data_IF_235491139470
#
_entry.id   IF_235491139470
#
_cell.length_a   1.000
_cell.length_b   1.000
_cell.length_c   1.000
_cell.angle_alpha   90.00
_cell.angle_beta   90.00
_cell.angle_gamma   90.00
#
_symmetry.space_group_name_H-M   'P 1'
#
loop_
_entity.id
_entity.type
_entity.pdbx_description
1 polymer ?
#
# COMPACT_ATOMS: atom_id res chain seq x y z
N UNK A 1 4.87 16.71 -13.59
CA UNK A 1 6.47 16.74 -13.40
C UNK A 1 7.23 16.30 -12.00
N UNK A 2 7.30 17.11 -11.26
CA UNK A 2 7.66 16.72 -9.53
C UNK A 2 6.86 15.62 -9.16
N UNK A 3 5.29 15.63 -9.05
CA UNK A 3 4.87 13.96 -8.73
C UNK A 3 5.00 13.36 -8.88
N UNK A 4 5.24 12.89 -10.31
CA UNK A 4 5.62 11.84 -11.17
C UNK A 4 7.13 11.35 -10.69
N UNK A 5 7.78 12.09 -10.63
CA UNK A 5 8.85 11.73 -10.07
C UNK A 5 9.24 10.83 -8.65
N UNK A 6 8.06 11.84 -7.74
CA UNK A 6 8.05 11.30 -6.21
C UNK A 6 7.45 10.28 -6.25
N UNK A 7 6.28 9.56 -7.15
CA UNK A 7 6.02 8.26 -7.43
C UNK A 7 6.44 7.63 -7.85
N UNK A 8 7.77 7.74 -8.98
CA UNK A 8 8.34 6.67 -8.92
C UNK A 8 9.31 6.30 -8.34
N UNK A 9 9.87 7.25 -7.47
CA UNK A 9 10.87 6.97 -6.03
C UNK A 9 9.93 6.44 -5.09
N UNK A 10 8.44 6.34 -4.45
CA UNK A 10 8.27 6.14 -3.94
C UNK A 10 7.77 4.48 -4.12
N UNK A 11 7.43 4.22 -5.27
CA UNK A 11 7.36 2.56 -5.77
C UNK A 11 8.72 2.15 -5.73
N UNK A 12 9.72 2.58 -5.93
CA UNK A 12 11.25 1.85 -5.63
C UNK A 12 11.51 1.53 -4.10
N UNK A 13 11.32 2.57 -3.40
CA UNK A 13 11.55 2.54 -1.90
C UNK A 13 10.51 1.69 -1.28
N UNK A 14 9.16 1.41 -1.39
CA UNK A 14 8.50 0.76 -1.22
C UNK A 14 8.50 -0.83 -1.86
N UNK A 15 8.99 -1.04 -2.90
CA UNK A 15 9.06 -2.31 -3.90
C UNK A 15 10.38 -2.85 -2.50
N UNK A 16 11.87 -2.24 -2.37
CA UNK A 16 12.77 -2.15 -1.73
C UNK A 16 12.05 -2.87 -0.29
N UNK A 17 11.79 -2.09 0.26
CA UNK A 17 10.92 -2.19 1.70
C UNK A 17 10.23 -3.81 1.84
N UNK A 18 9.91 -3.53 0.84
CA UNK A 18 8.54 -5.26 1.10
C UNK A 18 9.74 -6.25 0.90
N UNK A 19 10.81 -6.14 -0.28
CA UNK A 19 11.78 -7.27 -0.19
C UNK A 19 12.40 -7.59 0.55
N UNK A 20 12.79 -6.24 2.05
CA UNK A 20 13.88 -6.38 2.69
C UNK A 20 13.07 -7.19 3.81
N UNK A 21 11.31 -6.47 4.37
CA UNK A 21 10.64 -6.94 5.22
C UNK A 21 10.39 -8.53 4.86
N UNK A 22 10.23 -8.75 3.73
CA UNK A 22 10.15 -10.46 3.52
C UNK A 22 11.21 -11.11 4.26
N UNK A 23 12.33 -10.62 3.96
CA UNK A 23 13.50 -11.17 4.53
C UNK A 23 13.88 -11.29 5.54
N UNK A 24 13.66 -10.46 6.08
CA UNK A 24 13.55 -9.71 7.86
C UNK A 24 12.26 -11.32 8.47
N UNK A 25 11.42 -10.96 8.47
CA UNK A 25 10.13 -11.60 8.57
C UNK A 25 10.38 -13.32 8.61
N UNK A 26 11.56 -13.44 7.84
CA UNK A 26 11.74 -14.85 8.27
C UNK A 26 12.93 -15.19 9.15
N UNK A 27 13.43 -14.25 9.74
CA UNK A 27 14.36 -14.08 10.64
C UNK A 27 14.03 -13.48 12.19
N UNK A 28 13.01 -12.77 12.23
CA UNK A 28 12.35 -11.51 13.11
C UNK A 28 10.86 -12.33 13.54
N UNK A 29 10.17 -12.84 12.32
CA UNK A 29 8.82 -12.92 12.27
C UNK A 29 8.02 -11.55 12.09
N UNK A 30 6.90 -11.82 11.57
CA UNK A 30 6.40 -10.69 10.61
C UNK A 30 5.54 -9.38 11.51
N UNK A 31 4.99 -10.01 12.62
CA UNK A 31 5.02 -8.57 13.67
C UNK A 31 6.03 -8.07 14.23
N UNK A 32 7.33 -8.57 14.55
CA UNK A 32 8.52 -7.53 14.75
C UNK A 32 8.61 -6.64 14.00
N UNK A 33 8.69 -6.90 12.67
CA UNK A 33 9.20 -6.58 11.49
C UNK A 33 8.65 -4.92 11.42
N UNK A 34 6.77 -5.34 11.06
CA UNK A 34 6.17 -3.77 11.08
C UNK A 34 6.14 -3.47 12.30
N UNK A 35 6.56 -3.88 13.78
CA UNK A 35 6.67 -2.91 15.11
C UNK A 35 7.47 -1.99 14.74
N UNK A 36 9.05 -2.37 14.48
CA UNK A 36 10.08 -1.92 14.21
C UNK A 36 9.60 -0.58 13.15
N UNK A 37 9.47 -0.82 11.80
CA UNK A 37 9.16 0.05 11.12
C UNK A 37 7.95 0.83 11.36
N UNK A 38 6.95 0.81 12.21
CA UNK A 38 6.42 1.83 12.29
C UNK A 38 6.90 2.73 13.74
N UNK A 39 7.73 1.81 14.38
CA UNK A 39 8.45 3.09 15.25
C UNK A 39 9.60 4.21 15.05
N UNK A 40 10.46 3.27 13.57
CA UNK A 40 10.76 4.01 13.08
C UNK A 40 10.35 4.86 11.91
N UNK A 41 9.24 4.82 11.54
CA UNK A 41 8.26 5.36 10.90
C UNK A 41 7.62 7.14 11.64
N UNK A 42 7.59 6.75 13.01
CA UNK A 42 7.11 7.37 13.67
C UNK A 42 7.29 9.17 13.69
N UNK A 43 8.94 9.12 13.97
CA UNK A 43 9.42 10.39 14.30
C UNK A 43 9.25 11.60 13.08
N UNK A 44 9.11 10.97 11.85
CA UNK A 44 8.83 11.14 10.56
C UNK A 44 7.84 11.73 10.18
N UNK A 45 6.52 10.64 10.26
CA UNK A 45 5.16 10.72 10.62
C UNK A 45 5.13 12.22 11.59
N UNK A 46 5.55 11.98 12.84
CA UNK A 46 5.31 13.01 13.98
C UNK A 46 5.45 14.50 13.24
N UNK A 47 6.76 14.85 12.81
CA UNK A 47 7.03 15.60 11.59
C UNK A 47 6.06 15.87 10.89
N UNK A 48 5.82 15.22 9.75
CA UNK A 48 4.86 15.19 8.76
C UNK A 48 3.75 15.94 9.29
N UNK A 49 2.90 15.59 10.37
CA UNK A 49 1.65 15.37 10.83
C UNK A 49 1.45 17.00 11.21
N UNK A 50 2.49 17.63 12.11
CA UNK A 50 2.75 19.10 12.84
C UNK A 50 2.90 19.87 11.80
N UNK A 51 3.41 19.76 10.82
CA UNK A 51 3.64 20.71 9.18
C UNK A 51 2.09 20.99 8.61
N UNK A 52 1.56 19.58 8.74
CA UNK A 52 0.13 19.12 7.69
C UNK A 52 -1.24 19.65 8.88
N UNK A 53 -0.72 20.09 10.22
CA UNK A 53 -1.91 20.33 10.81
C UNK A 53 -2.85 20.96 10.56
N UNK A 54 -4.30 21.21 10.48
CA UNK A 54 -5.02 21.87 10.52
C UNK A 54 -5.53 22.89 11.09
N UNK A 55 -5.67 24.15 10.59
CA UNK A 55 -5.78 24.90 11.52
C UNK A 55 -6.70 25.08 12.85
N UNK A 56 -7.91 24.26 12.75
CA UNK A 56 -9.06 23.87 13.43
C UNK A 56 -9.19 22.23 13.88
N UNK A 57 -8.61 22.18 14.72
CA UNK A 57 -9.46 20.80 15.22
C UNK A 57 -10.80 20.20 15.31
N UNK A 58 -11.20 21.16 15.39
CA UNK A 58 -13.08 21.08 15.81
C UNK A 58 -13.82 20.72 14.40
N UNK A 59 -12.78 20.56 13.28
CA UNK A 59 -13.84 20.09 11.71
C UNK A 59 -13.31 18.62 11.51
N UNK A 60 -12.76 17.89 12.66
CA UNK A 60 -12.32 16.44 12.66
C UNK A 60 -13.60 16.18 13.11
N UNK A 61 -14.66 15.32 12.28
CA UNK A 61 -15.74 14.29 12.12
C UNK A 61 -15.50 13.25 13.39
N UNK A 62 -16.03 12.28 14.12
CA UNK A 62 -15.81 11.31 15.02
C UNK A 62 -15.55 10.11 14.07
N UNK A 63 -15.95 9.86 12.63
CA UNK A 63 -15.84 9.05 11.34
C UNK A 63 -14.56 9.46 11.35
N UNK A 64 -13.51 10.32 10.89
CA UNK A 64 -12.46 10.47 10.84
C UNK A 64 -11.60 9.71 11.55
N UNK A 65 -11.63 10.17 12.51
CA UNK A 65 -10.92 9.69 13.89
C UNK A 65 -11.03 8.17 13.68
N UNK A 66 -12.42 7.20 14.19
CA UNK A 66 -12.89 6.06 13.51
C UNK A 66 -11.87 5.21 12.76
N UNK A 67 -11.65 6.13 11.34
CA UNK A 67 -11.37 5.92 10.34
C UNK A 67 -9.50 5.34 10.49
N UNK A 68 -9.08 6.40 11.12
CA UNK A 68 -7.51 6.50 11.59
C UNK A 68 -7.65 5.39 12.57
N UNK A 69 -8.29 4.80 13.35
CA UNK A 69 -8.14 3.90 14.37
C UNK A 69 -8.32 2.76 13.39
N UNK A 70 -9.22 2.46 12.36
CA UNK A 70 -9.38 1.28 11.50
C UNK A 70 -8.05 0.92 10.31
N UNK A 71 -7.88 2.20 9.95
CA UNK A 71 -6.48 2.28 8.59
C UNK A 71 -5.02 2.14 10.07
N UNK A 72 -4.44 2.06 10.77
CA UNK A 72 -3.87 2.50 11.46
C UNK A 72 -3.72 0.82 12.06
N UNK A 73 -4.78 0.22 12.96
CA UNK A 73 -4.57 -1.19 13.60
C UNK A 73 -5.23 -2.06 12.76
N UNK A 74 -6.04 -2.28 11.89
CA UNK A 74 -6.86 -3.31 10.85
C UNK A 74 -5.91 -3.59 9.61
N UNK A 75 -5.62 -2.38 8.73
CA UNK A 75 -5.02 -2.48 7.83
C UNK A 75 -3.66 -2.32 8.14
N UNK A 76 -3.05 -1.09 8.81
CA UNK A 76 -1.79 -0.92 8.43
C UNK A 76 -0.82 -2.06 9.72
N UNK A 77 -0.90 -2.17 10.83
CA UNK A 77 -0.67 -3.21 11.92
C UNK A 77 -0.80 -4.62 11.45
N UNK A 78 -1.95 -4.91 11.53
CA UNK A 78 -2.75 -6.58 11.42
C UNK A 78 -2.47 -7.10 9.85
N UNK A 79 -2.97 -6.34 9.36
CA UNK A 79 -2.91 -6.34 7.76
C UNK A 79 -1.29 -6.88 7.04
N UNK A 80 0.00 -6.21 7.75
CA UNK A 80 1.09 -5.95 7.48
C UNK A 80 2.00 -7.07 8.48
N UNK A 81 1.48 -7.93 9.51
CA UNK A 81 1.86 -9.00 9.86
C UNK A 81 1.78 -9.85 8.72
N UNK A 82 0.56 -10.07 8.56
CA UNK A 82 0.11 -11.05 7.48
C UNK A 82 0.74 -10.62 6.22
N UNK A 83 0.76 -10.02 5.66
CA UNK A 83 1.45 -9.65 4.64
C UNK A 83 2.49 -9.36 4.47
N UNK A 84 3.79 -9.60 5.23
CA UNK A 84 5.01 -9.63 5.45
C UNK A 84 5.11 -11.31 5.78
N UNK A 85 4.36 -11.97 6.26
CA UNK A 85 4.22 -13.60 6.29
C UNK A 85 3.66 -14.03 5.30
N UNK A 86 2.93 -13.91 4.04
CA UNK A 86 2.60 -13.95 3.29
C UNK A 86 4.11 -13.65 1.90
N UNK A 87 4.41 -12.86 1.85
CA UNK A 87 5.33 -12.43 1.28
C UNK A 87 6.75 -13.57 1.13
N UNK A 88 7.14 -13.54 3.01
CA UNK A 88 8.00 -13.99 3.26
C UNK A 88 7.73 -15.92 2.92
N UNK A 89 6.77 -16.30 2.81
CA UNK A 89 6.05 -17.87 2.62
C UNK A 89 5.68 -17.98 1.21
N UNK A 90 4.64 -16.99 0.34
CA UNK A 90 4.43 -17.41 -1.12
C UNK A 90 5.34 -16.67 -1.56
N UNK A 91 6.60 -16.04 -1.54
CA UNK A 91 7.45 -15.61 -1.93
C UNK A 91 7.19 -14.19 -2.86
N UNK A 92 8.05 -13.09 -2.77
CA UNK A 92 7.77 -11.42 -3.56
C UNK A 92 7.13 -11.68 -5.11
N UNK A 93 7.57 -12.21 -5.92
CA UNK A 93 6.84 -12.61 -6.99
C UNK A 93 5.37 -13.18 -7.17
N UNK A 94 5.16 -14.07 -6.60
CA UNK A 94 3.99 -14.74 -6.53
C UNK A 94 2.67 -13.59 -6.20
N UNK A 95 3.04 -12.94 -4.74
CA UNK A 95 2.30 -12.61 -3.95
C UNK A 95 2.11 -10.84 -4.94
N UNK A 96 3.17 -10.69 -5.33
CA UNK A 96 3.20 -9.28 -6.33
C UNK A 96 2.40 -9.52 -7.63
N UNK A 97 1.88 -10.83 -7.75
CA UNK A 97 1.02 -10.99 -8.77
C UNK A 97 -0.70 -11.09 -8.34
N UNK A 98 -0.97 -11.42 -7.02
CA UNK A 98 -2.11 -11.12 -6.43
C UNK A 98 -2.25 -9.55 -6.29
N UNK A 99 -1.23 -8.86 -6.39
CA UNK A 99 -1.65 -7.08 -6.12
C UNK A 99 -2.11 -6.72 -8.16
N UNK A 100 -1.48 -7.33 -9.21
CA UNK A 100 -2.38 -7.05 -10.01
C UNK A 100 -3.51 -7.04 -10.42
N UNK A 101 -4.54 -7.94 -9.44
CA UNK A 101 -5.88 -7.75 -9.08
C UNK A 101 -6.57 -6.75 -8.06
N UNK A 102 -5.28 -6.02 -7.01
CA UNK A 102 -5.80 -4.57 -6.76
C UNK A 102 -6.55 -3.71 -7.21
N UNK A 103 -5.84 -2.82 -8.55
CA UNK A 103 -6.70 -1.91 -8.89
C UNK A 103 -8.15 -2.07 -9.75
N UNK A 104 -8.42 -3.54 -9.97
CA UNK A 104 -9.69 -4.27 -10.09
C UNK A 104 -10.75 -4.12 -8.89
N UNK A 105 -10.20 -4.62 -7.86
CA UNK A 105 -10.98 -4.23 -6.45
C UNK A 105 -10.88 -2.67 -6.00
N UNK A 106 -9.91 -1.74 -5.76
CA UNK A 106 -10.14 -0.58 -5.86
C UNK A 106 -11.18 -0.10 -6.74
N UNK A 107 -10.99 -0.53 -7.88
CA UNK A 107 -12.10 0.58 -8.70
C UNK A 107 -13.33 -0.10 -8.37
N UNK A 108 -13.34 -1.44 -8.56
CA UNK A 108 -14.97 -2.05 -8.30
C UNK A 108 -15.23 -1.49 -6.48
N UNK A 109 -14.71 -1.41 -6.01
CA UNK A 109 -15.66 -1.15 -4.40
C UNK A 109 -15.39 0.61 -4.29
N UNK A 110 -14.66 1.19 -4.95
CA UNK A 110 -14.77 2.56 -5.47
C UNK A 110 -15.97 3.00 -5.48
N UNK A 111 -16.62 2.09 -7.12
CA UNK A 111 -17.84 2.32 -7.88
C UNK A 111 -19.07 1.71 -6.82
N UNK A 112 -18.92 0.37 -5.95
CA UNK A 112 -19.95 -0.17 -5.08
C UNK A 112 -20.14 1.07 -3.62
N UNK A 113 -19.00 1.46 -2.76
CA UNK A 113 -19.02 1.83 -1.88
C UNK A 113 -19.11 3.52 -1.54
N UNK A 114 -17.98 4.30 -3.01
CA UNK A 114 -17.73 5.17 -3.07
C UNK A 114 -18.98 6.38 -4.14
N UNK A 115 -19.84 5.20 -5.03
CA UNK A 115 -20.55 5.42 -5.67
C UNK A 115 -19.53 6.28 -7.01
N UNK A 116 -18.55 6.01 -6.95
CA UNK A 116 -17.60 6.73 -8.02
C UNK A 116 -18.02 6.28 -9.39
N UNK A 117 -17.80 7.23 -10.75
CA UNK A 117 -18.15 6.62 -11.78
C UNK A 117 -16.66 5.90 -12.11
N UNK A 118 -16.89 4.40 -12.47
CA UNK A 118 -15.92 3.96 -13.30
C UNK A 118 -16.00 3.45 -14.86
N UNK A 119 -15.13 4.79 -15.78
CA UNK A 119 -15.16 4.18 -17.27
C UNK A 119 -14.86 3.58 -17.52
N UNK A 120 -15.39 3.16 -18.71
CA UNK A 120 -14.10 1.99 -19.44
C UNK A 120 -13.20 2.33 -19.92
N UNK A 121 -12.64 3.33 -19.98
CA UNK A 121 -10.98 4.07 -20.16
C UNK A 121 -10.41 3.55 -19.31
N UNK A 122 -11.20 3.79 -17.75
CA UNK A 122 -10.17 3.35 -16.41
C UNK A 122 -9.87 1.72 -16.37
N UNK A 123 -10.89 0.81 -16.70
CA UNK A 123 -10.79 -0.45 -16.81
C UNK A 123 -9.97 -1.18 -17.83
N UNK A 124 -9.98 -0.33 -19.46
CA UNK A 124 -9.00 -0.42 -20.58
C UNK A 124 -7.69 -0.01 -20.16
N UNK A 125 -7.58 0.95 -19.65
CA UNK A 125 -6.02 1.06 -19.20
C UNK A 125 -5.66 0.15 -18.06
N UNK A 126 -6.38 0.15 -16.83
CA UNK A 126 -5.99 -1.00 -15.89
C UNK A 126 -5.71 -1.83 -16.49
N UNK A 127 -6.59 -3.05 -17.63
CA UNK A 127 -5.95 -3.93 -18.09
C UNK A 127 -4.78 -3.92 -19.27
N UNK A 128 -4.68 -2.94 -19.54
CA UNK A 128 -3.23 -2.40 -20.36
C UNK A 128 -1.97 -2.70 -19.53
N UNK A 129 -1.89 -1.81 -18.47
CA UNK A 129 -0.91 -1.93 -17.47
C UNK A 129 -0.54 -3.43 -17.04
N UNK A 130 -2.07 -4.16 -16.88
CA UNK A 130 -1.20 -5.59 -16.05
C UNK A 130 -1.25 -6.17 -17.69
N UNK A 131 -1.17 -5.99 -18.62
CA UNK A 131 -0.84 -7.16 -19.88
C UNK A 131 0.34 -6.70 -20.27
N UNK A 132 0.80 -5.52 -20.11
CA UNK A 132 2.28 -4.91 -20.21
C UNK A 132 3.16 -5.94 -19.38
N UNK A 133 2.82 -5.42 -17.69
CA UNK A 133 3.34 -6.19 -16.83
C UNK A 133 3.72 -7.72 -17.15
N UNK A 134 2.46 -8.41 -17.47
CA UNK A 134 2.86 -9.77 -18.11
C UNK A 134 3.20 -9.83 -19.07
N UNK A 135 3.09 -9.38 -20.24
CA UNK A 135 4.52 -9.36 -21.04
C UNK A 135 5.72 -9.45 -20.79
N UNK A 136 6.19 -8.33 -20.38
CA UNK A 136 7.66 -8.02 -19.86
C UNK A 136 8.06 -9.09 -18.87
N UNK A 137 7.48 -10.14 -18.09
CA UNK A 137 8.15 -10.99 -17.05
C UNK A 137 8.16 -12.43 -18.27
N UNK A 138 7.74 -12.27 -19.23
CA UNK A 138 7.52 -13.40 -20.10
C UNK A 138 8.98 -13.36 -21.20
N UNK A 139 9.39 -12.34 -21.08
CA UNK A 139 10.92 -11.54 -21.85
C UNK A 139 11.65 -11.61 -21.15
N UNK A 140 11.62 -10.83 -19.78
CA UNK A 140 13.13 -11.39 -18.58
C UNK A 140 13.37 -11.90 -18.11
N UNK A 141 12.62 -13.29 -17.94
CA UNK A 141 13.29 -14.58 -17.69
C UNK A 141 13.43 -15.06 -18.43
#
# INVERSE_FOLDING_TARGET
LSGDLLMLAAVIVCGLGYAEGAKLTRELGGWQVISWALIMALPFMLVASWMTRPASWGAISPSAWIALGYVSLFSMLIGFIFWYKGLAAGGIAAVGQLQLLQPFFGLGLAAALLHETVSPLMLAVTLGVILCVIGSRKFGS
#
